data_IF_095200199784
#
_entry.id   IF_095200199784
#
_cell.length_a   1.000
_cell.length_b   1.000
_cell.length_c   1.000
_cell.angle_alpha   90.00
_cell.angle_beta   90.00
_cell.angle_gamma   90.00
#
_symmetry.space_group_name_H-M   'P 1'
#
loop_
_entity.id
_entity.type
_entity.pdbx_description
1 polymer ?
#
# COMPACT_ATOMS: atom_id res chain seq x y z
N UNK A 1 5.11 -32.50 -5.93
CA UNK A 1 3.47 -31.96 -5.02
C UNK A 1 3.71 -30.37 -5.37
N UNK A 2 2.21 -30.28 -5.86
CA UNK A 2 1.39 -28.61 -5.50
C UNK A 2 1.90 -27.65 -6.19
N UNK A 3 3.24 -27.43 -6.33
CA UNK A 3 3.76 -25.93 -6.82
C UNK A 3 3.36 -25.42 -7.86
N UNK A 4 3.47 -25.78 -9.36
CA UNK A 4 2.70 -25.28 -10.05
C UNK A 4 1.12 -25.47 -9.89
N UNK A 5 0.28 -25.90 -9.14
CA UNK A 5 -1.58 -25.69 -8.78
C UNK A 5 -1.52 -24.51 -7.97
N UNK A 6 -0.21 -24.23 -7.01
CA UNK A 6 -0.50 -22.76 -6.29
C UNK A 6 0.07 -22.05 -6.82
N UNK A 7 0.89 -21.84 -8.08
CA UNK A 7 1.23 -20.70 -8.86
C UNK A 7 0.15 -20.31 -9.58
N UNK A 8 -0.32 -21.37 -10.38
CA UNK A 8 -1.68 -21.31 -11.43
C UNK A 8 -2.86 -20.56 -10.45
N UNK A 9 -3.39 -21.26 -9.34
CA UNK A 9 -4.27 -20.15 -8.62
C UNK A 9 -3.80 -18.88 -8.32
N UNK A 10 -2.61 -18.69 -7.78
CA UNK A 10 -2.34 -17.26 -7.77
C UNK A 10 -1.80 -16.41 -8.53
N UNK A 11 -2.09 -16.90 -10.06
CA UNK A 11 -1.78 -16.19 -11.19
C UNK A 11 -3.63 -16.07 -11.55
N UNK A 12 -3.96 -16.95 -11.05
CA UNK A 12 -6.00 -16.89 -11.31
C UNK A 12 -6.16 -15.48 -10.78
N UNK A 13 -5.82 -15.33 -9.22
CA UNK A 13 -6.17 -14.28 -8.49
C UNK A 13 -5.80 -12.98 -8.63
N UNK A 14 -4.82 -13.06 -9.30
CA UNK A 14 -3.79 -11.75 -9.71
C UNK A 14 -4.74 -10.88 -10.98
N UNK A 15 -4.99 -11.88 -11.84
CA UNK A 15 -5.49 -11.47 -13.09
C UNK A 15 -7.05 -11.42 -12.47
N UNK A 16 -7.61 -12.14 -11.76
CA UNK A 16 -9.01 -11.70 -11.56
C UNK A 16 -9.07 -10.46 -10.50
N UNK A 17 -8.09 -10.07 -9.83
CA UNK A 17 -7.86 -8.92 -9.30
C UNK A 17 -7.09 -7.66 -10.43
N UNK A 18 -6.54 -7.65 -11.33
CA UNK A 18 -6.52 -7.16 -12.52
C UNK A 18 -7.33 -6.52 -13.20
N UNK A 19 -7.98 -7.56 -13.47
CA UNK A 19 -9.35 -7.73 -14.11
C UNK A 19 -10.39 -6.13 -13.22
N UNK A 20 -10.08 -6.88 -12.05
CA UNK A 20 -11.42 -5.89 -11.29
C UNK A 20 -10.30 -4.60 -11.37
N UNK A 21 -9.77 -4.50 -10.81
CA UNK A 21 -8.71 -3.04 -11.10
C UNK A 21 -9.37 -2.24 -12.71
N UNK A 22 -9.12 -2.98 -13.68
CA UNK A 22 -9.27 -2.21 -14.71
C UNK A 22 -10.47 -1.98 -15.29
N UNK A 23 -11.68 -2.68 -14.44
CA UNK A 23 -13.38 -2.48 -14.31
C UNK A 23 -13.05 -1.23 -13.39
N UNK A 24 -12.33 -0.91 -12.90
CA UNK A 24 -12.54 0.30 -11.77
C UNK A 24 -13.05 1.43 -12.64
N UNK A 25 -13.84 2.31 -11.66
CA UNK A 25 -14.28 3.63 -12.16
C UNK A 25 -12.99 4.73 -12.14
N UNK A 26 -12.71 5.65 -13.03
CA UNK A 26 -11.83 6.75 -13.22
C UNK A 26 -11.55 7.39 -12.09
N UNK A 27 -12.51 7.69 -11.00
CA UNK A 27 -12.13 8.56 -9.94
C UNK A 27 -11.83 7.46 -8.96
N UNK A 28 -12.33 6.02 -8.78
CA UNK A 28 -11.32 5.28 -7.96
C UNK A 28 -10.23 4.64 -8.25
N UNK A 29 -10.20 4.46 -9.72
CA UNK A 29 -8.52 4.30 -10.29
C UNK A 29 -7.90 5.53 -9.45
N UNK A 30 -7.78 6.85 -9.92
CA UNK A 30 -6.95 7.98 -9.48
C UNK A 30 -6.86 8.05 -7.75
N UNK A 31 -8.04 7.95 -6.83
CA UNK A 31 -7.62 7.44 -6.02
C UNK A 31 -6.65 6.59 -5.19
N UNK A 32 -6.94 5.46 -5.76
CA UNK A 32 -6.12 3.87 -5.60
C UNK A 32 -4.19 4.55 -5.96
N UNK A 33 -4.32 5.53 -6.71
CA UNK A 33 -2.76 5.87 -7.47
C UNK A 33 -2.11 6.60 -6.81
N UNK A 34 -2.82 7.62 -6.60
CA UNK A 34 -3.22 8.67 -5.35
C UNK A 34 -2.13 8.07 -4.16
N UNK A 35 -3.59 6.92 -3.22
CA UNK A 35 -2.71 6.78 -2.24
C UNK A 35 -1.36 5.41 -2.36
N UNK A 36 -1.19 4.83 -3.82
CA UNK A 36 -0.18 4.59 -3.74
C UNK A 36 1.01 5.28 -3.75
N UNK A 37 1.38 6.71 -4.01
CA UNK A 37 2.15 7.80 -4.68
C UNK A 37 2.62 7.91 -3.23
N UNK A 38 1.18 8.38 -2.25
CA UNK A 38 1.68 8.83 -0.79
C UNK A 38 2.22 7.64 -0.11
N UNK A 39 1.85 6.58 -0.23
CA UNK A 39 2.83 5.38 0.85
C UNK A 39 3.71 4.97 0.20
N UNK A 40 4.47 5.35 -1.35
CA UNK A 40 5.51 5.30 -1.50
C UNK A 40 6.40 6.21 -1.13
N UNK A 41 5.86 7.17 -1.22
CA UNK A 41 7.14 8.19 -0.26
C UNK A 41 7.49 8.15 0.93
N UNK A 42 6.29 7.79 1.74
CA UNK A 42 6.31 7.63 3.22
C UNK A 42 7.14 6.61 3.58
N UNK A 43 6.71 5.44 2.40
CA UNK A 43 7.76 4.26 2.64
C UNK A 43 9.23 4.49 2.45
N UNK A 44 10.00 5.30 1.32
CA UNK A 44 10.83 5.79 0.75
C UNK A 44 11.42 6.78 2.15
N UNK A 45 10.51 7.71 2.50
CA UNK A 45 11.67 8.37 3.79
C UNK A 45 11.53 7.62 4.72
N UNK A 46 10.81 6.46 5.45
CA UNK A 46 10.92 6.02 6.82
C UNK A 46 12.37 4.90 6.38
N UNK A 47 12.32 4.62 4.86
CA UNK A 47 13.85 3.35 4.38
C UNK A 47 15.14 5.01 4.49
N UNK A 48 15.02 5.82 4.12
CA UNK A 48 16.15 6.84 4.34
C UNK A 48 16.33 6.66 5.66
N UNK A 49 15.09 7.13 6.82
CA UNK A 49 14.85 7.49 8.26
C UNK A 49 16.47 5.98 8.92
N UNK A 50 15.92 5.17 8.39
CA UNK A 50 16.38 3.67 9.11
C UNK A 50 17.50 3.56 8.75
N UNK A 51 18.02 3.79 7.65
CA UNK A 51 19.68 4.09 6.89
C UNK A 51 20.53 5.09 8.05
N UNK A 52 20.09 6.05 7.87
CA UNK A 52 20.62 7.02 8.50
C UNK A 52 20.60 6.80 10.00
N UNK A 53 19.80 6.50 10.78
CA UNK A 53 19.86 5.57 11.97
C UNK A 53 21.39 4.40 12.20
N UNK A 54 21.20 3.50 11.28
CA UNK A 54 22.28 2.39 11.29
C UNK A 54 23.88 3.14 11.04
N UNK A 55 23.39 4.02 10.51
CA UNK A 55 25.06 4.38 9.70
C UNK A 55 25.35 5.32 10.98
N UNK A 56 24.58 5.51 11.88
CA UNK A 56 25.08 6.29 13.25
C UNK A 56 24.67 8.12 13.01
N UNK A 57 24.43 8.38 11.65
CA UNK A 57 24.52 9.37 11.03
C UNK A 57 23.21 10.53 11.92
N UNK A 58 22.72 10.08 12.68
CA UNK A 58 21.72 10.27 13.77
C UNK A 58 21.33 9.54 15.01
N UNK A 59 21.81 10.29 16.14
CA UNK A 59 21.69 9.28 17.24
C UNK A 59 19.95 9.28 17.51
N UNK A 60 19.32 8.02 17.43
CA UNK A 60 17.65 8.03 18.15
C UNK A 60 17.41 7.45 19.06
N UNK A 61 18.18 7.00 19.93
CA UNK A 61 18.43 6.22 21.50
C UNK A 61 17.13 5.94 22.24
N UNK A 62 16.02 7.46 21.88
CA UNK A 62 14.69 7.29 22.39
C UNK A 62 13.88 7.50 21.28
N UNK A 63 14.62 7.40 20.18
CA UNK A 63 13.40 8.03 19.22
C UNK A 63 12.80 6.70 18.28
N UNK A 64 13.62 5.76 18.49
CA UNK A 64 12.85 4.56 17.33
C UNK A 64 11.59 4.78 17.08
N UNK A 65 10.72 4.66 18.58
CA UNK A 65 9.36 4.48 18.46
C UNK A 65 8.59 5.46 17.14
N UNK A 66 9.35 6.78 16.65
CA UNK A 66 9.10 7.54 15.88
C UNK A 66 9.20 6.70 14.46
N UNK A 67 9.87 6.07 14.36
CA UNK A 67 10.26 5.49 13.19
C UNK A 67 8.94 4.15 13.24
N UNK A 68 8.90 3.67 14.20
CA UNK A 68 7.68 2.43 14.17
C UNK A 68 6.16 3.25 13.41
N UNK A 69 6.42 4.60 14.59
CA UNK A 69 4.76 4.99 13.99
C UNK A 69 4.55 5.83 12.71
N UNK A 70 5.68 6.23 12.19
CA UNK A 70 5.38 6.55 10.76
C UNK A 70 5.53 5.09 9.86
N UNK A 71 5.75 4.18 9.69
CA UNK A 71 5.33 2.71 9.47
C UNK A 71 3.89 2.51 9.79
N UNK A 72 3.68 2.42 11.05
CA UNK A 72 2.62 2.28 11.70
C UNK A 72 1.22 2.62 10.48
N UNK A 73 1.42 4.11 11.06
CA UNK A 73 0.50 5.14 10.21
C UNK A 73 0.56 5.30 8.84
N UNK A 74 1.76 5.29 8.22
CA UNK A 74 1.61 4.46 6.55
C UNK A 74 0.75 3.41 6.13
N UNK A 75 0.83 2.13 7.13
CA UNK A 75 0.53 1.49 6.72
C UNK A 75 -1.03 1.21 6.95
N UNK A 76 -1.37 2.11 8.10
CA UNK A 76 -3.22 2.20 8.39
C UNK A 76 -3.90 3.35 7.21
N UNK A 77 -2.91 4.21 6.59
CA UNK A 77 -3.42 5.30 5.80
C UNK A 77 -3.28 4.65 4.48
N UNK A 78 -2.84 3.74 4.44
CA UNK A 78 -2.90 2.64 2.90
C UNK A 78 -4.46 1.95 3.11
N UNK A 79 -4.18 1.36 4.40
CA UNK A 79 -5.65 0.43 4.00
C UNK A 79 -6.60 1.01 3.97
N UNK A 80 -7.06 2.39 4.82
CA UNK A 80 -8.26 3.34 4.77
C UNK A 80 -8.50 3.56 3.36
N UNK A 81 -7.16 4.03 2.49
CA UNK A 81 -7.00 4.59 1.32
C UNK A 81 -7.75 3.74 0.18
N UNK A 82 -7.66 2.36 0.39
CA UNK A 82 -7.64 1.61 -0.45
C UNK A 82 -9.55 1.03 -0.52
N UNK A 83 -10.07 0.95 0.94
CA UNK A 83 -11.21 0.82 1.48
C UNK A 83 -11.80 1.92 0.97
N UNK A 84 -11.55 3.20 0.73
CA UNK A 84 -12.14 4.40 0.60
C UNK A 84 -12.08 4.32 -1.02
N UNK A 85 -11.35 4.03 -1.42
CA UNK A 85 -11.72 3.08 -3.11
C UNK A 85 -12.60 2.46 -3.37
N UNK A 86 -12.69 1.26 -2.45
CA UNK A 86 -13.44 0.25 -3.06
C UNK A 86 -14.63 0.74 -2.54
N UNK A 87 -14.82 1.70 -1.29
CA UNK A 87 -16.18 2.15 -1.28
C UNK A 87 -16.71 3.24 -2.18
N UNK A 88 -15.67 4.17 -2.82
CA UNK A 88 -16.14 5.19 -3.81
C UNK A 88 -16.59 4.43 -5.21
N UNK A 89 -15.70 2.83 -5.63
CA UNK A 89 -15.99 2.81 -6.79
C UNK A 89 -17.34 1.68 -6.72
N UNK A 90 -18.06 1.10 -5.64
CA UNK A 90 -19.15 0.42 -5.36
C UNK A 90 -20.13 1.89 -5.53
N UNK A 91 -20.19 2.70 -5.07
CA UNK A 91 -20.94 4.10 -4.86
C UNK A 91 -21.19 4.52 -6.13
N UNK A 92 -20.46 4.67 -6.81
CA UNK A 92 -20.07 4.71 -8.97
C UNK A 92 -20.86 3.89 -9.23
N UNK A 93 -20.37 2.73 -8.99
CA UNK A 93 -21.07 1.81 -9.90
C UNK A 93 -22.56 1.38 -9.74
N UNK A 94 -23.13 1.78 -8.78
CA UNK A 94 -24.17 1.60 -7.96
C UNK A 94 -25.30 3.04 -8.76
N UNK A 95 -24.71 4.35 -9.26
CA UNK A 95 -25.48 4.86 -9.43
C UNK A 95 -25.39 5.55 -11.45
#
# INVERSE_FOLDING_TARGET
MNEKKYMHRLRKFAKRADERFTELEKPSKILIKLGFIVLFILTLAALCLSVAYITGAIDLNERVEYIKWIVLYSCRFWVVTIIGALILDILLKRN
#
